data_IF_952796895773
#
_entry.id   IF_952796895773
#
_cell.length_a   1.000
_cell.length_b   1.000
_cell.length_c   1.000
_cell.angle_alpha   90.00
_cell.angle_beta   90.00
_cell.angle_gamma   90.00
#
_symmetry.space_group_name_H-M   'P 1'
#
loop_
_entity.id
_entity.type
_entity.pdbx_description
1 polymer ?
#
# COMPACT_ATOMS: atom_id res chain seq x y z
N UNK A 1 -40.70 -2.50 -20.43
CA UNK A 1 -39.13 -3.52 -19.67
C UNK A 1 -38.52 -2.42 -19.98
N UNK A 2 -38.33 -1.58 -18.57
CA UNK A 2 -37.34 -0.84 -18.57
C UNK A 2 -36.38 -0.53 -16.78
N UNK A 3 -34.79 -0.69 -17.16
CA UNK A 3 -34.16 -0.65 -16.10
C UNK A 3 -34.86 -0.69 -14.30
N UNK A 4 -34.51 -1.29 -13.88
CA UNK A 4 -34.48 -1.79 -12.20
C UNK A 4 -33.68 -3.11 -11.88
N UNK A 5 -32.35 -3.14 -11.69
CA UNK A 5 -31.71 -4.31 -11.40
C UNK A 5 -30.14 -4.34 -11.13
N UNK A 6 -29.74 -2.99 -11.55
CA UNK A 6 -27.97 -2.96 -11.60
C UNK A 6 -27.64 -2.34 -10.51
N UNK A 7 -28.29 -2.02 -9.76
CA UNK A 7 -27.36 -1.42 -7.92
C UNK A 7 -27.32 -2.17 -6.93
N UNK A 8 -27.67 -3.77 -7.06
CA UNK A 8 -26.88 -4.39 -6.23
C UNK A 8 -25.76 -5.04 -6.15
N UNK A 9 -25.34 -5.46 -7.12
CA UNK A 9 -23.84 -5.31 -7.61
C UNK A 9 -23.01 -4.30 -7.45
N UNK A 10 -23.28 -2.97 -7.32
CA UNK A 10 -22.43 -1.98 -7.24
C UNK A 10 -21.72 -1.78 -5.64
N UNK A 11 -23.03 -1.94 -4.89
CA UNK A 11 -23.38 -1.92 -3.01
C UNK A 11 -22.48 -3.31 -2.82
N UNK A 12 -22.34 -4.12 -3.17
CA UNK A 12 -20.95 -5.49 -3.08
C UNK A 12 -19.81 -4.77 -3.30
N UNK A 13 -19.43 -4.48 -4.65
CA UNK A 13 -18.47 -4.02 -4.68
C UNK A 13 -17.96 -2.53 -3.82
N UNK A 14 -18.57 -1.38 -3.51
CA UNK A 14 -18.77 -0.78 -2.36
C UNK A 14 -18.07 -0.97 -1.30
N UNK A 15 -19.11 -2.00 -0.45
CA UNK A 15 -18.70 -2.91 0.94
C UNK A 15 -17.31 -3.66 0.98
N UNK A 16 -17.38 -4.70 -0.01
CA UNK A 16 -15.63 -5.17 -0.42
C UNK A 16 -13.87 -3.79 -0.10
N UNK A 17 -14.75 -3.17 -1.13
CA UNK A 17 -13.51 -1.99 -1.64
C UNK A 17 -13.53 -1.40 0.09
N UNK A 18 -14.10 -0.98 1.24
CA UNK A 18 -14.19 -0.43 2.44
C UNK A 18 -13.30 -1.53 3.49
N UNK A 19 -13.47 -3.14 3.16
CA UNK A 19 -13.39 -4.12 3.88
C UNK A 19 -11.95 -3.83 3.90
N UNK A 20 -11.59 -3.83 2.34
CA UNK A 20 -9.95 -4.21 1.70
C UNK A 20 -8.74 -2.92 2.55
N UNK A 21 -9.89 -1.89 1.97
CA UNK A 21 -8.63 -0.26 2.77
C UNK A 21 -9.17 -0.39 4.01
N UNK A 22 -10.31 -0.89 4.99
CA UNK A 22 -10.04 -1.32 6.55
C UNK A 22 -9.16 -2.24 6.87
N UNK A 23 -8.71 -3.00 6.21
CA UNK A 23 -7.45 -3.97 7.14
C UNK A 23 -6.28 -3.45 6.26
N UNK A 24 -6.11 -2.62 5.53
CA UNK A 24 -4.80 -2.26 5.61
C UNK A 24 -4.36 -0.98 6.53
N UNK A 25 -5.55 -0.14 6.49
CA UNK A 25 -5.24 1.24 7.46
C UNK A 25 -4.67 0.65 8.91
N UNK A 26 -5.12 -0.35 9.45
CA UNK A 26 -4.65 -0.10 10.93
C UNK A 26 -3.33 -0.58 11.55
N UNK A 27 -3.03 -1.22 10.02
CA UNK A 27 -2.03 -2.41 10.82
C UNK A 27 -0.40 -1.40 10.09
N UNK A 28 -0.38 -0.25 8.81
CA UNK A 28 0.47 0.32 8.97
C UNK A 28 0.09 1.83 9.91
N UNK A 29 -0.60 2.07 10.44
CA UNK A 29 -1.30 3.23 11.19
C UNK A 29 -0.74 2.51 12.63
N UNK A 30 -0.53 1.10 13.24
CA UNK A 30 0.17 0.81 14.43
C UNK A 30 1.76 0.32 14.34
N UNK A 31 2.12 0.36 12.75
CA UNK A 31 3.62 0.04 12.53
C UNK A 31 3.94 1.98 12.39
N UNK A 32 3.38 2.43 12.28
CA UNK A 32 3.33 4.11 12.02
C UNK A 32 3.61 4.69 13.69
N UNK A 33 2.81 4.42 14.35
CA UNK A 33 2.59 4.77 15.75
C UNK A 33 3.56 4.28 16.69
N UNK A 34 4.81 3.54 16.35
CA UNK A 34 6.00 2.52 16.93
C UNK A 34 6.82 2.88 15.91
N UNK A 35 7.04 3.64 15.70
CA UNK A 35 8.15 4.23 14.23
C UNK A 35 8.61 5.55 14.61
N UNK A 36 9.95 5.68 15.21
CA UNK A 36 9.80 7.22 15.18
C UNK A 36 10.41 7.78 14.01
N UNK A 37 11.48 6.92 12.80
CA UNK A 37 11.76 7.04 11.83
C UNK A 37 11.98 6.54 10.57
N UNK A 38 11.81 6.37 9.45
CA UNK A 38 11.82 5.23 8.39
C UNK A 38 12.11 5.55 6.88
N UNK A 39 13.37 5.63 7.39
CA UNK A 39 13.70 5.99 5.92
C UNK A 39 14.43 4.95 5.11
N UNK A 40 14.54 5.35 3.55
CA UNK A 40 14.68 4.01 2.86
C UNK A 40 16.59 3.59 2.65
N UNK A 41 16.88 2.39 2.80
CA UNK A 41 18.15 2.21 2.79
C UNK A 41 19.18 2.26 1.63
N UNK A 42 20.05 3.24 1.73
CA UNK A 42 20.33 3.75 0.63
C UNK A 42 21.31 2.38 -0.03
N UNK A 43 21.62 1.51 1.17
CA UNK A 43 22.53 0.18 0.71
C UNK A 43 21.83 -0.09 -0.55
N UNK A 44 20.30 -0.51 -0.11
CA UNK A 44 19.72 -1.31 -1.31
C UNK A 44 19.19 -0.62 -2.29
N UNK A 45 18.41 0.74 -2.47
CA UNK A 45 17.95 1.72 -3.25
C UNK A 45 19.01 3.05 -4.02
N UNK A 46 20.19 2.78 -3.57
CA UNK A 46 20.92 4.13 -3.50
C UNK A 46 20.63 5.69 -3.02
N UNK A 47 21.58 6.43 -3.20
CA UNK A 47 21.53 7.48 -2.39
C UNK A 47 20.17 8.34 -2.46
N UNK A 48 20.08 9.83 -1.79
CA UNK A 48 19.18 10.59 -2.26
C UNK A 48 19.27 11.09 -3.18
N UNK A 49 18.49 11.24 -4.24
CA UNK A 49 17.73 11.47 -5.88
C UNK A 49 18.85 10.52 -6.92
N UNK A 50 19.24 9.38 -6.38
CA UNK A 50 20.14 8.63 -7.31
C UNK A 50 19.11 7.35 -6.74
N UNK A 51 18.02 7.14 -6.38
CA UNK A 51 17.34 6.05 -6.19
C UNK A 51 16.70 5.02 -6.93
N UNK A 52 16.84 3.99 -6.96
CA UNK A 52 16.79 2.27 -7.73
C UNK A 52 15.46 1.87 -6.94
N UNK A 53 14.44 1.40 -7.81
CA UNK A 53 13.68 0.74 -7.47
C UNK A 53 13.25 -0.18 -8.67
N UNK A 54 12.75 -1.40 -8.28
CA UNK A 54 12.73 -2.32 -9.02
C UNK A 54 11.46 -2.63 -9.03
N UNK A 55 10.15 -2.81 -9.77
CA UNK A 55 8.38 -2.72 -10.31
C UNK A 55 8.89 -3.96 -10.94
N UNK A 56 7.50 -4.80 -10.01
CA UNK A 56 6.72 -6.22 -10.58
C UNK A 56 6.78 -5.58 -12.22
N UNK A 57 7.37 -6.62 -13.15
CA UNK A 57 7.48 -6.76 -14.69
C UNK A 57 6.09 -6.80 -15.25
N UNK A 58 4.97 -7.58 -14.52
CA UNK A 58 3.72 -7.47 -14.97
C UNK A 58 2.87 -6.19 -14.92
N UNK A 59 1.69 -6.17 -15.82
CA UNK A 59 0.88 -4.73 -16.08
C UNK A 59 -0.20 -4.94 -15.29
N UNK A 60 -0.41 -5.88 -14.57
CA UNK A 60 -2.04 -5.93 -13.71
C UNK A 60 -1.57 -4.69 -12.55
N UNK A 61 -0.45 -5.35 -11.82
CA UNK A 61 -0.41 -4.45 -10.36
C UNK A 61 1.21 -3.44 -10.70
N UNK A 62 0.74 -2.12 -10.42
CA UNK A 62 2.15 -1.25 -10.23
C UNK A 62 2.81 -1.41 -8.69
N UNK A 63 3.63 -2.68 -8.16
CA UNK A 63 4.22 -3.31 -7.51
C UNK A 63 5.45 -2.80 -7.66
N UNK A 64 6.04 -2.76 -5.83
CA UNK A 64 7.50 -2.79 -6.12
C UNK A 64 7.72 -4.21 -5.30
N UNK A 65 9.06 -4.74 -6.18
CA UNK A 65 9.35 -6.37 -5.55
C UNK A 65 9.65 -6.20 -4.76
N UNK A 66 10.55 -5.13 -4.13
CA UNK A 66 11.19 -4.95 -2.78
C UNK A 66 11.37 -3.67 -2.48
N UNK A 67 10.83 -3.27 -0.86
CA UNK A 67 11.08 -2.01 -0.05
C UNK A 67 11.57 -2.31 1.07
N UNK A 68 13.09 -2.02 1.50
CA UNK A 68 14.11 -1.76 2.23
C UNK A 68 14.17 -0.71 2.75
N UNK A 69 14.02 -0.69 4.38
CA UNK A 69 13.34 0.59 4.81
C UNK A 69 14.43 0.07 6.27
N UNK A 70 14.91 1.35 6.66
CA UNK A 70 15.88 1.16 8.10
C UNK A 70 14.70 1.76 8.73
N UNK A 71 14.51 1.45 9.93
CA UNK A 71 13.82 2.07 11.13
C UNK A 71 14.46 2.39 12.31
N UNK A 72 13.91 3.36 13.66
CA UNK A 72 14.18 3.74 14.69
C UNK A 72 12.80 3.58 15.76
N UNK A 73 12.75 2.34 16.33
CA UNK A 73 11.36 2.51 17.11
C UNK A 73 11.21 3.84 18.09
N UNK A 74 10.04 4.14 18.27
CA UNK A 74 9.18 5.04 18.69
C UNK A 74 9.11 4.88 20.69
N UNK A 75 9.81 5.70 21.17
CA UNK A 75 9.99 5.79 22.79
C UNK A 75 8.83 5.12 23.39
#
# INVERSE_FOLDING_TARGET
MTGGDAQPLLDDQESATRREVAAAYPTLQRFLDRTATIPLSEKHHGATGARRFRHDPTYIIRGLTDLHLEFTPAA
#
